data_IF_382493830780
#
_entry.id   IF_382493830780
#
_cell.length_a   1.000
_cell.length_b   1.000
_cell.length_c   1.000
_cell.angle_alpha   90.00
_cell.angle_beta   90.00
_cell.angle_gamma   90.00
#
_symmetry.space_group_name_H-M   'P 1'
#
loop_
_entity.id
_entity.type
_entity.pdbx_description
1 polymer ?
#
# COMPACT_ATOMS: atom_id res chain seq x y z
N UNK A 1 -14.91 15.77 -2.68
CA UNK A 1 -16.38 14.52 -3.01
C UNK A 1 -17.24 15.17 -3.92
N UNK A 2 -18.43 16.54 -3.72
CA UNK A 2 -19.16 16.93 -4.74
C UNK A 2 -18.95 16.56 -6.02
N UNK A 3 -17.75 17.46 -6.30
CA UNK A 3 -17.09 17.25 -7.75
C UNK A 3 -16.91 16.02 -8.46
N UNK A 4 -16.74 14.96 -7.58
CA UNK A 4 -16.07 13.70 -7.42
C UNK A 4 -17.61 12.99 -7.81
N UNK A 5 -18.59 13.51 -7.38
CA UNK A 5 -20.18 12.71 -7.51
C UNK A 5 -20.73 13.52 -8.78
N UNK A 6 -20.43 14.26 -9.11
CA UNK A 6 -20.56 15.38 -10.41
C UNK A 6 -20.14 14.59 -11.67
N UNK A 7 -18.87 14.57 -11.55
CA UNK A 7 -18.16 14.28 -12.85
C UNK A 7 -18.76 12.79 -13.01
N UNK A 8 -18.66 11.68 -12.05
CA UNK A 8 -18.96 10.21 -12.36
C UNK A 8 -20.49 9.78 -12.02
N UNK A 9 -21.04 10.80 -11.72
CA UNK A 9 -22.62 10.65 -12.06
C UNK A 9 -22.55 9.55 -10.74
N UNK A 10 -22.05 8.95 -9.75
CA UNK A 10 -22.21 8.09 -8.64
C UNK A 10 -22.50 8.53 -7.58
N UNK A 11 -23.64 8.67 -6.91
CA UNK A 11 -23.79 9.36 -5.12
C UNK A 11 -23.27 8.21 -4.33
N UNK A 12 -22.43 7.32 -4.49
CA UNK A 12 -22.02 6.05 -3.53
C UNK A 12 -20.85 6.57 -3.26
N UNK A 13 -20.09 7.74 -3.71
CA UNK A 13 -19.07 8.24 -3.51
C UNK A 13 -18.71 8.64 -1.92
N UNK A 14 -17.89 8.37 -1.07
CA UNK A 14 -17.99 8.77 0.60
C UNK A 14 -16.55 9.11 0.65
N UNK A 15 -16.78 9.88 1.34
CA UNK A 15 -15.36 9.93 2.34
C UNK A 15 -15.04 10.16 3.62
N UNK A 16 -14.59 9.73 4.21
CA UNK A 16 -14.44 9.53 6.17
C UNK A 16 -12.67 10.05 6.25
N UNK A 17 -13.27 11.10 7.84
CA UNK A 17 -11.82 11.44 8.00
C UNK A 17 -10.94 10.13 8.55
N UNK A 18 -9.65 9.93 8.93
CA UNK A 18 -9.20 9.01 8.61
C UNK A 18 -7.18 8.93 9.52
N UNK A 19 -6.50 9.30 10.30
CA UNK A 19 -5.26 10.27 9.96
C UNK A 19 -4.39 8.44 10.19
N UNK A 20 -3.60 8.64 9.15
CA UNK A 20 -2.89 7.27 8.90
C UNK A 20 -1.66 7.39 9.63
N UNK A 21 -1.25 8.49 10.25
CA UNK A 21 -0.26 8.68 10.88
C UNK A 21 -0.88 8.37 12.70
N UNK A 22 -1.57 8.53 12.85
CA UNK A 22 -2.32 8.31 14.18
C UNK A 22 -3.14 6.99 14.51
N UNK A 23 -2.51 5.96 14.98
CA UNK A 23 -2.74 4.83 15.22
C UNK A 23 -4.41 4.73 15.86
N UNK A 24 -4.71 5.77 16.88
CA UNK A 24 -5.82 5.47 17.58
C UNK A 24 -7.02 6.44 16.41
N UNK A 25 -6.76 7.24 15.67
CA UNK A 25 -7.37 7.60 14.86
C UNK A 25 -7.81 6.63 13.76
N UNK A 26 -7.18 5.61 13.14
CA UNK A 26 -7.40 4.40 12.47
C UNK A 26 -8.06 3.48 13.47
N UNK A 27 -7.66 3.36 14.58
CA UNK A 27 -9.18 2.04 15.45
C UNK A 27 -10.14 2.58 15.47
N UNK A 28 -10.21 4.12 15.56
CA UNK A 28 -11.70 4.71 15.76
C UNK A 28 -12.57 4.79 14.37
N UNK A 29 -11.73 4.96 13.29
CA UNK A 29 -12.22 4.39 11.96
C UNK A 29 -12.72 3.51 11.74
N UNK A 30 -11.76 1.98 12.15
CA UNK A 30 -12.53 0.96 11.68
C UNK A 30 -13.31 0.53 13.05
N UNK A 31 -13.52 0.68 13.91
CA UNK A 31 -14.45 0.69 14.70
C UNK A 31 -15.73 1.40 14.83
N UNK A 32 -16.06 2.14 13.94
CA UNK A 32 -17.59 3.13 13.15
C UNK A 32 -17.31 2.43 11.73
N UNK A 33 -16.24 1.68 11.54
CA UNK A 33 -17.08 0.62 10.35
C UNK A 33 -17.73 -0.49 10.91
N UNK A 34 -16.96 -1.60 11.52
CA UNK A 34 -17.96 -2.36 12.11
C UNK A 34 -19.05 -2.25 12.87
N UNK A 35 -19.25 -0.78 13.63
CA UNK A 35 -20.95 -0.71 13.65
C UNK A 35 -21.72 0.07 12.62
N UNK A 36 -21.29 -0.01 11.74
CA UNK A 36 -22.17 0.87 10.12
C UNK A 36 -22.29 1.99 10.76
N UNK A 37 -21.59 3.12 11.45
CA UNK A 37 -21.76 4.14 11.83
C UNK A 37 -20.93 5.11 11.04
N UNK A 38 -22.32 5.68 9.73
CA UNK A 38 -20.87 6.81 8.60
C UNK A 38 -21.23 8.05 9.43
N UNK A 39 -20.13 8.63 9.17
CA UNK A 39 -19.69 10.17 9.78
C UNK A 39 -20.75 10.94 8.74
N UNK A 40 -20.77 10.66 7.98
CA UNK A 40 -21.58 11.17 6.71
C UNK A 40 -22.33 10.51 5.85
N UNK A 41 -23.43 10.02 6.09
CA UNK A 41 -25.09 9.59 6.00
C UNK A 41 -25.78 10.99 5.27
N UNK A 42 -26.39 10.92 4.29
CA UNK A 42 -27.67 11.57 4.33
C UNK A 42 -28.31 10.29 4.72
N UNK A 43 -29.35 10.72 5.28
CA UNK A 43 -30.71 10.22 6.05
C UNK A 43 -31.17 9.18 5.19
N UNK A 44 -30.56 7.92 4.94
CA UNK A 44 -31.62 6.54 4.35
C UNK A 44 -31.28 5.36 5.10
N UNK A 45 -31.88 4.94 5.57
CA UNK A 45 -31.88 4.00 6.22
C UNK A 45 -31.34 2.61 6.81
N UNK A 46 -30.76 2.36 7.44
CA UNK A 46 -29.65 1.51 7.85
C UNK A 46 -30.28 0.25 7.76
N UNK A 47 -29.62 -0.03 6.55
CA UNK A 47 -29.91 -1.66 6.00
C UNK A 47 -28.73 -2.10 6.73
N UNK A 48 -29.27 -3.19 7.53
CA UNK A 48 -28.23 -4.01 8.44
C UNK A 48 -27.53 -4.72 7.41
N UNK A 49 -26.79 -3.97 5.96
CA UNK A 49 -26.14 -4.85 5.05
C UNK A 49 -24.54 -4.94 6.03
N UNK A 50 -24.20 -6.12 6.09
CA UNK A 50 -22.85 -5.92 6.48
C UNK A 50 -22.13 -5.46 5.26
N UNK A 51 -20.69 -4.13 5.89
CA UNK A 51 -20.31 -3.72 5.03
C UNK A 51 -19.30 -4.48 4.62
N UNK A 52 -19.51 -4.63 2.88
CA UNK A 52 -19.01 -5.58 2.04
C UNK A 52 -17.59 -4.34 1.43
N UNK A 53 -16.19 -5.09 1.51
CA UNK A 53 -15.72 -4.52 0.89
C UNK A 53 -14.99 -5.68 0.08
N UNK A 54 -14.87 -5.34 -1.10
CA UNK A 54 -14.51 -5.79 -2.37
C UNK A 54 -13.15 -5.56 -2.78
N UNK A 55 -12.49 -4.49 -2.49
CA UNK A 55 -10.90 -4.27 -2.65
C UNK A 55 -10.86 -3.03 -1.33
N UNK A 56 -9.50 -3.19 -0.80
CA UNK A 56 -8.65 -2.27 -0.28
C UNK A 56 -7.69 -1.67 -1.03
N UNK A 57 -7.61 -0.38 -1.35
CA UNK A 57 -6.45 0.16 -2.36
C UNK A 57 -5.62 1.27 -1.51
N UNK A 58 -4.24 1.08 -1.16
CA UNK A 58 -3.11 1.73 -0.53
C UNK A 58 -2.85 2.22 -1.92
N UNK A 59 -2.94 4.41 -2.17
CA UNK A 59 -2.43 4.65 -3.26
C UNK A 59 -1.09 4.99 -2.13
N UNK A 60 0.07 5.32 -3.34
CA UNK A 60 1.20 5.96 -2.65
C UNK A 60 0.84 7.53 -2.63
N UNK A 61 1.51 8.10 -0.92
CA UNK A 61 1.32 9.62 -1.21
C UNK A 61 1.64 10.25 -2.26
N UNK A 62 1.46 10.80 -3.12
CA UNK A 62 1.76 12.24 -3.79
C UNK A 62 2.90 12.86 -3.25
N UNK A 63 2.91 12.74 -2.22
CA UNK A 63 3.96 13.80 -1.41
C UNK A 63 5.40 13.14 -1.89
N UNK A 64 6.42 13.17 -2.80
CA UNK A 64 7.60 12.57 -2.64
C UNK A 64 8.56 12.96 -1.70
N UNK A 65 8.08 14.02 -1.28
CA UNK A 65 9.12 14.67 0.12
C UNK A 65 8.28 14.64 1.42
N UNK A 66 8.95 14.16 2.63
CA UNK A 66 8.51 14.17 3.81
C UNK A 66 7.97 15.89 3.71
N UNK A 67 6.79 16.40 4.03
CA UNK A 67 6.27 17.16 4.15
C UNK A 67 7.73 18.30 4.95
N UNK A 68 7.61 19.46 4.87
CA UNK A 68 8.69 20.30 5.40
C UNK A 68 8.32 20.60 6.81
N UNK A 69 9.01 19.65 7.68
CA UNK A 69 8.97 19.70 9.46
C UNK A 69 7.82 18.54 9.73
N UNK A 70 8.23 17.45 9.03
CA UNK A 70 7.31 16.38 9.17
C UNK A 70 8.46 15.65 10.05
N UNK A 71 8.59 15.07 11.07
CA UNK A 71 9.43 14.27 11.42
C UNK A 71 9.95 12.92 10.33
N UNK A 72 10.83 12.06 10.66
CA UNK A 72 10.78 10.79 10.05
C UNK A 72 10.14 9.39 10.67
N UNK A 73 9.82 9.61 11.96
CA UNK A 73 9.23 8.53 12.62
C UNK A 73 7.69 8.96 12.14
N UNK A 74 7.01 10.09 12.12
CA UNK A 74 5.93 10.59 11.72
C UNK A 74 5.80 9.81 10.04
N UNK A 75 7.24 10.00 9.20
CA UNK A 75 6.70 9.65 7.87
C UNK A 75 6.51 8.06 7.56
N UNK A 76 7.58 7.51 8.84
CA UNK A 76 7.43 6.32 8.38
C UNK A 76 6.20 5.54 9.14
N UNK A 77 5.45 6.58 10.42
CA UNK A 77 4.48 5.67 10.87
C UNK A 77 3.29 5.79 9.47
N UNK A 78 3.12 6.90 8.86
CA UNK A 78 2.60 7.62 7.88
C UNK A 78 2.10 6.33 6.60
N UNK A 79 3.43 5.73 6.30
CA UNK A 79 3.73 5.18 4.73
C UNK A 79 3.44 3.73 5.04
N UNK A 80 4.66 3.32 6.37
CA UNK A 80 4.31 1.83 6.64
C UNK A 80 3.77 1.53 8.09
N UNK A 81 3.38 2.17 9.29
CA UNK A 81 2.60 1.65 10.16
C UNK A 81 1.38 1.63 9.95
N UNK A 82 0.93 2.81 9.38
CA UNK A 82 -0.35 3.13 8.93
C UNK A 82 -1.16 2.16 8.33
N UNK A 83 -0.56 1.89 7.44
CA UNK A 83 -1.30 0.95 6.06
C UNK A 83 -1.37 -0.30 6.77
N UNK A 84 -0.14 -0.85 7.60
CA UNK A 84 -0.22 -1.96 8.08
C UNK A 84 -1.44 -2.41 9.66
N UNK A 85 -1.43 -1.33 10.48
CA UNK A 85 -2.14 -1.18 11.63
C UNK A 85 -4.00 -1.13 10.84
N UNK A 86 -4.07 -0.25 9.54
CA UNK A 86 -5.42 -0.33 9.00
C UNK A 86 -5.87 -1.50 8.34
N UNK A 87 -4.81 -2.63 7.82
CA UNK A 87 -5.21 -3.91 7.60
C UNK A 87 -5.37 -4.99 8.11
N UNK A 88 -4.49 -4.45 9.16
CA UNK A 88 -4.83 -5.67 10.73
C UNK A 88 -5.66 -5.29 11.24
N UNK A 89 -6.58 -4.20 11.15
CA UNK A 89 -7.80 -3.96 12.22
C UNK A 89 -9.05 -4.16 11.01
N UNK A 90 -8.91 -4.24 10.00
CA UNK A 90 -9.78 -4.53 8.77
C UNK A 90 -10.03 -5.79 8.45
N UNK A 91 -8.68 -6.99 8.89
CA UNK A 91 -9.05 -8.04 8.32
C UNK A 91 -10.01 -9.32 8.97
N UNK A 92 -10.65 -8.66 10.11
CA UNK A 92 -11.98 -9.63 10.45
C UNK A 92 -12.95 -9.47 9.88
N UNK A 93 -13.11 -8.12 9.61
CA UNK A 93 -14.04 -8.04 8.13
C UNK A 93 -13.89 -8.91 6.86
N UNK A 94 -12.75 -8.61 6.33
CA UNK A 94 -12.12 -9.36 5.22
C UNK A 94 -12.99 -10.84 5.28
N UNK A 95 -12.11 -11.13 6.21
CA UNK A 95 -12.61 -12.71 6.40
C UNK A 95 -13.48 -13.26 6.65
N UNK A 96 -14.66 -12.44 6.74
CA UNK A 96 -16.16 -12.61 7.53
C UNK A 96 -16.44 -12.83 5.65
N UNK A 97 -16.28 -12.24 4.67
CA UNK A 97 -16.60 -12.90 3.17
C UNK A 97 -16.82 -14.02 2.65
N UNK A 98 -17.95 -14.05 1.89
CA UNK A 98 -17.66 -15.75 1.35
C UNK A 98 -16.26 -15.84 0.47
N UNK A 99 -15.98 -17.05 0.45
CA UNK A 99 -14.82 -17.83 0.12
C UNK A 99 -14.91 -17.71 -1.72
N UNK A 100 -16.55 -17.79 -1.80
CA UNK A 100 -16.85 -17.18 -3.33
C UNK A 100 -16.60 -16.26 -4.07
N UNK A 101 -15.96 -15.15 -2.96
CA UNK A 101 -15.52 -13.81 -3.75
C UNK A 101 -13.92 -13.38 -3.52
N UNK A 102 -13.69 -13.12 -4.72
CA UNK A 102 -12.13 -12.48 -4.63
C UNK A 102 -12.26 -11.24 -3.89
N UNK A 103 -11.56 -11.23 -2.95
CA UNK A 103 -11.22 -9.85 -1.75
C UNK A 103 -10.13 -9.49 -2.49
N UNK A 104 -9.54 -8.16 -2.70
CA UNK A 104 -8.02 -7.81 -3.30
C UNK A 104 -7.55 -6.74 -2.27
N UNK A 105 -6.55 -6.94 -1.65
CA UNK A 105 -5.47 -5.97 -1.01
C UNK A 105 -4.54 -5.35 -2.43
N UNK A 106 -4.97 -3.78 -2.43
CA UNK A 106 -4.06 -3.42 -3.53
C UNK A 106 -2.98 -2.42 -2.93
N UNK A 107 -1.54 -2.44 -3.22
CA UNK A 107 -0.85 -1.58 -2.65
C UNK A 107 0.51 -1.22 -4.15
N UNK A 108 -0.07 0.40 -3.74
CA UNK A 108 0.83 0.85 -4.61
C UNK A 108 2.35 1.37 -4.48
N UNK A 109 3.07 0.83 -5.25
CA UNK A 109 4.36 0.89 -4.30
C UNK A 109 5.32 1.83 -5.20
N UNK A 110 5.93 2.69 -4.26
CA UNK A 110 6.27 3.96 -5.10
C UNK A 110 7.65 3.39 -5.67
N UNK A 111 7.88 3.73 -7.26
CA UNK A 111 8.71 3.33 -8.25
C UNK A 111 10.01 3.82 -7.70
N UNK A 112 10.21 4.45 -6.50
CA UNK A 112 11.70 4.61 -5.89
C UNK A 112 12.15 3.54 -4.64
N UNK A 113 11.36 2.24 -4.58
CA UNK A 113 11.97 0.83 -3.71
C UNK A 113 13.36 0.78 -4.10
N UNK A 114 13.95 0.33 -5.55
CA UNK A 114 15.25 0.29 -5.69
C UNK A 114 16.53 1.34 -4.70
N UNK A 115 15.98 2.59 -4.87
CA UNK A 115 16.72 3.31 -4.41
C UNK A 115 17.06 3.21 -2.90
N UNK A 116 15.68 2.54 -2.13
CA UNK A 116 15.93 2.56 -0.75
C UNK A 116 16.62 1.18 -0.35
N UNK A 117 16.81 0.53 -1.14
CA UNK A 117 17.76 -1.41 -0.42
C UNK A 117 18.82 -1.11 0.22
N UNK A 118 19.90 0.34 0.17
CA UNK A 118 21.00 0.51 0.53
C UNK A 118 20.32 1.25 2.11
N UNK A 119 19.72 1.80 2.41
CA UNK A 119 19.23 1.96 3.48
C UNK A 119 18.05 1.49 4.61
N UNK A 120 17.59 0.33 3.87
CA UNK A 120 16.38 -0.66 4.31
C UNK A 120 17.24 -0.81 5.73
N UNK A 121 17.74 -1.11 6.40
CA UNK A 121 18.25 -1.78 8.00
C UNK A 121 18.11 -0.07 8.73
N UNK A 122 18.38 0.94 8.44
CA UNK A 122 18.66 2.33 8.70
C UNK A 122 17.84 3.22 8.36
N UNK A 123 16.52 3.23 8.28
CA UNK A 123 15.44 3.82 7.51
C UNK A 123 15.52 5.25 8.56
N UNK A 124 15.59 4.95 9.90
CA UNK A 124 15.39 6.08 10.87
C UNK A 124 16.34 6.76 11.25
N UNK A 125 17.67 6.52 10.74
CA UNK A 125 18.98 7.35 10.51
C UNK A 125 18.85 8.44 10.14
N UNK A 126 19.97 9.16 10.44
CA UNK A 126 20.52 10.52 9.38
C UNK A 126 21.27 9.89 8.61
N UNK A 127 20.55 10.17 7.20
CA UNK A 127 21.66 10.28 6.26
C UNK A 127 22.91 10.85 5.64
N UNK A 128 24.19 10.45 5.36
CA UNK A 128 25.13 11.08 5.00
C UNK A 128 24.60 11.82 3.99
N UNK A 129 24.60 11.63 2.69
CA UNK A 129 23.70 12.21 1.58
C UNK A 129 22.46 13.00 1.44
N UNK A 130 22.55 14.41 1.94
CA UNK A 130 21.00 14.79 2.52
C UNK A 130 20.31 15.21 0.94
N UNK A 131 20.59 15.46 0.02
CA UNK A 131 20.09 15.79 -1.11
C UNK A 131 19.60 14.49 -1.79
N UNK A 132 19.61 13.54 -1.22
CA UNK A 132 19.34 12.19 -1.51
C UNK A 132 18.52 11.50 -0.52
N UNK A 133 18.30 12.08 0.27
CA UNK A 133 17.34 11.31 1.93
C UNK A 133 16.17 11.37 1.63
N UNK A 134 15.56 11.95 1.08
CA UNK A 134 13.97 12.48 0.46
C UNK A 134 13.60 10.41 -0.24
N UNK A 135 14.33 10.48 -1.27
CA UNK A 135 14.08 9.61 -2.13
C UNK A 135 14.97 8.43 -1.53
N UNK A 136 15.48 8.05 -0.73
CA UNK A 136 16.33 6.61 -0.68
C UNK A 136 15.48 6.55 1.08
N UNK A 137 14.87 6.89 1.57
CA UNK A 137 13.86 6.84 2.47
C UNK A 137 12.30 6.32 1.97
N UNK A 138 12.00 7.14 0.97
CA UNK A 138 10.56 6.57 0.66
C UNK A 138 11.05 5.35 -0.26
N UNK A 139 11.69 5.41 -1.08
CA UNK A 139 12.42 4.10 -1.39
C UNK A 139 12.46 3.00 -0.01
N UNK A 140 13.29 3.10 0.78
CA UNK A 140 12.85 2.47 2.05
C UNK A 140 11.80 1.84 2.40
N UNK A 141 10.95 2.74 2.77
CA UNK A 141 9.28 2.97 3.52
C UNK A 141 8.69 1.79 2.09
N UNK A 142 8.60 1.92 0.79
CA UNK A 142 8.58 1.36 -0.48
C UNK A 142 8.90 -0.29 -0.36
N UNK A 143 9.58 -0.42 0.34
CA UNK A 143 10.62 -1.60 -0.12
C UNK A 143 10.02 -2.22 1.45
N UNK A 144 10.03 -1.92 3.00
CA UNK A 144 9.16 -2.13 3.89
C UNK A 144 7.70 -2.49 3.02
N UNK A 145 7.14 -1.88 2.85
CA UNK A 145 5.48 -1.83 2.39
C UNK A 145 6.20 -3.44 1.24
N UNK A 146 6.58 -3.28 0.35
CA UNK A 146 6.64 -4.39 -0.44
C UNK A 146 6.61 -6.14 0.35
N UNK A 147 7.73 -6.13 1.19
CA UNK A 147 8.08 -6.69 1.98
C UNK A 147 7.25 -7.17 2.89
N UNK A 148 6.10 -6.76 3.69
CA UNK A 148 5.04 -7.10 4.56
C UNK A 148 3.95 -7.18 3.45
N UNK A 149 3.94 -6.55 2.82
CA UNK A 149 2.56 -7.11 1.49
C UNK A 149 2.75 -8.71 1.06
N UNK A 150 4.13 -8.77 0.76
CA UNK A 150 4.56 -10.48 0.55
C UNK A 150 3.94 -10.99 1.86
N UNK A 151 4.79 -11.11 3.04
CA UNK A 151 4.39 -11.39 4.56
C UNK A 151 2.52 -11.59 4.65
N UNK A 152 1.93 -10.76 4.47
CA UNK A 152 0.43 -10.90 4.79
C UNK A 152 -0.10 -11.61 3.57
N UNK A 153 0.18 -12.01 2.55
CA UNK A 153 0.12 -12.83 1.50
C UNK A 153 0.62 -14.20 2.00
N UNK A 154 1.44 -14.67 2.58
CA UNK A 154 1.96 -15.65 3.21
C UNK A 154 0.94 -16.04 4.06
N UNK A 155 0.92 -15.49 4.90
CA UNK A 155 -0.09 -15.20 5.96
C UNK A 155 -1.65 -16.01 6.25
N UNK A 156 -1.89 -15.25 4.92
CA UNK A 156 -3.13 -15.11 4.58
C UNK A 156 -3.83 -16.44 3.77
N UNK A 157 -3.00 -17.17 3.36
CA UNK A 157 -2.74 -18.54 2.39
C UNK A 157 -2.30 -19.43 3.89
N UNK A 158 -1.64 -19.30 4.87
CA UNK A 158 -1.56 -20.18 5.65
C UNK A 158 -2.65 -20.12 6.70
N UNK A 159 -3.18 -19.15 6.89
CA UNK A 159 -4.56 -19.06 7.63
C UNK A 159 -5.65 -19.95 6.89
N UNK A 160 -5.69 -19.90 5.48
CA UNK A 160 -6.87 -20.88 4.35
C UNK A 160 -6.29 -22.17 4.27
N UNK A 161 -5.29 -22.56 4.88
CA UNK A 161 -4.73 -23.86 4.81
C UNK A 161 -4.89 -24.72 6.41
N UNK A 162 -4.96 -23.80 7.04
CA UNK A 162 -5.43 -24.27 8.21
C UNK A 162 -6.93 -24.37 8.59
N UNK A 163 -7.95 -23.65 8.01
CA UNK A 163 -9.06 -23.79 8.15
C UNK A 163 -10.17 -24.84 6.97
N UNK A 164 -8.98 -25.05 5.84
CA UNK A 164 -9.11 -26.01 5.12
C UNK A 164 -9.68 -27.53 5.72
N UNK A 165 -11.04 -28.24 5.63
CA UNK A 165 -10.97 -28.99 5.94
C UNK A 165 -10.29 -30.50 5.79
N UNK A 166 -9.81 -31.12 5.84
CA UNK A 166 -8.81 -32.46 5.22
C UNK A 166 -9.72 -33.02 3.89
N UNK A 167 -9.56 -33.15 3.25
CA UNK A 167 -10.14 -33.88 1.78
C UNK A 167 -10.88 -35.19 2.11
N UNK A 168 -12.19 -35.15 2.15
CA UNK A 168 -12.92 -36.00 2.60
C UNK A 168 -12.69 -37.45 1.11
N UNK A 169 -12.04 -38.12 1.80
CA UNK A 169 -10.96 -39.24 0.56
C UNK A 169 -12.62 -40.55 0.46
N UNK A 170 -13.20 -39.92 -0.75
CA UNK A 170 -14.23 -40.77 -1.65
C UNK A 170 -12.78 -41.79 -2.43
N UNK A 171 -13.72 -43.40 -1.55
CA UNK A 171 -12.95 -44.01 -2.25
C UNK A 171 -13.23 -44.07 -4.02
N UNK A 172 -11.72 -44.61 -4.40
CA UNK A 172 -11.98 -44.36 -6.50
C UNK A 172 -11.77 -43.28 -7.13
N UNK A 173 -11.69 -42.20 -6.50
CA UNK A 173 -10.95 -41.17 -7.26
C UNK A 173 -9.35 -40.87 -7.16
N UNK A 174 -8.80 -40.83 -8.40
CA UNK A 174 -7.24 -40.81 -8.33
C UNK A 174 -6.98 -39.83 -7.60
N UNK A 175 -5.89 -39.73 -7.16
CA UNK A 175 -4.83 -39.05 -6.12
C UNK A 175 -4.38 -37.80 -7.35
N UNK A 176 -5.16 -36.82 -7.22
CA UNK A 176 -4.75 -35.50 -7.15
C UNK A 176 -4.11 -34.49 -5.90
N UNK A 177 -2.65 -34.85 -6.68
CA UNK A 177 -2.72 -33.51 -5.22
C UNK A 177 -3.01 -32.93 -4.55
N UNK A 178 -3.40 -33.12 -2.73
CA UNK A 178 -4.28 -31.85 -2.39
C UNK A 178 -3.64 -30.80 -2.65
N UNK A 179 -4.51 -29.74 -3.60
CA UNK A 179 -4.35 -28.27 -3.76
C UNK A 179 -3.82 -27.59 -2.26
N UNK A 180 -2.96 -26.87 -1.43
CA UNK A 180 -3.33 -26.16 -0.80
C UNK A 180 -4.44 -25.28 -1.12
N UNK A 181 -5.48 -25.06 -0.40
CA UNK A 181 -6.35 -24.07 -0.53
C UNK A 181 -5.94 -22.50 -0.59
N UNK A 182 -5.65 -21.51 -1.39
CA UNK A 182 -5.40 -20.26 -1.79
C UNK A 182 -6.46 -19.46 -0.43
N UNK A 183 -6.16 -18.13 -0.07
CA UNK A 183 -7.07 -17.58 0.89
C UNK A 183 -7.47 -16.37 -0.75
N UNK A 184 -9.50 -16.38 -0.01
CA UNK A 184 -10.00 -15.81 -0.99
C UNK A 184 -9.34 -14.40 -1.09
N UNK A 185 -8.70 -13.80 -0.26
CA UNK A 185 -7.91 -12.43 -0.18
C UNK A 185 -6.56 -12.51 -0.70
N UNK A 186 -6.71 -11.59 -1.68
CA UNK A 186 -5.37 -11.81 -1.79
C UNK A 186 -4.64 -10.57 -1.95
N UNK A 187 -3.37 -10.41 -1.83
CA UNK A 187 -2.28 -9.21 -1.99
C UNK A 187 -1.48 -8.75 -3.00
N UNK A 188 -1.78 -7.62 -3.84
CA UNK A 188 -1.44 -7.76 -4.69
C UNK A 188 -0.53 -6.11 -5.19
N UNK A 189 0.70 -5.70 -5.54
CA UNK A 189 1.23 -4.98 -5.87
C UNK A 189 1.74 -4.23 -7.20
N UNK A 190 1.52 -2.91 -7.25
CA UNK A 190 1.87 -2.32 -8.27
C UNK A 190 2.72 -1.36 -8.02
N UNK A 191 3.35 -1.25 -9.24
CA UNK A 191 4.42 -0.04 -9.29
C UNK A 191 3.65 1.10 -10.51
N UNK A 192 2.99 1.69 -10.07
CA UNK A 192 2.71 3.03 -10.69
C UNK A 192 3.40 3.79 -11.73
N UNK A 193 4.81 3.46 -11.42
CA UNK A 193 5.61 4.54 -11.96
C UNK A 193 5.79 5.62 -11.83
N UNK A 194 6.61 6.71 -12.29
CA UNK A 194 6.65 8.02 -11.90
C UNK A 194 5.45 8.80 -12.29
N UNK A 195 4.68 9.32 -11.64
CA UNK A 195 3.80 10.59 -11.94
C UNK A 195 4.50 11.42 -11.91
N UNK A 196 4.60 12.19 -13.11
CA UNK A 196 5.18 13.63 -13.50
C UNK A 196 4.88 14.64 -12.83
N UNK A 197 3.68 14.77 -12.23
CA UNK A 197 2.85 15.64 -11.32
C UNK A 197 3.40 15.66 -10.06
N UNK A 198 3.57 14.00 -9.43
CA UNK A 198 3.82 14.38 -7.57
C UNK A 198 5.17 14.45 -7.92
N UNK A 199 6.18 14.44 -8.73
CA UNK A 199 7.67 14.66 -9.03
C UNK A 199 7.77 15.91 -8.81
N UNK A 200 7.08 16.80 -10.06
CA UNK A 200 7.27 18.30 -10.33
C UNK A 200 6.75 18.84 -8.48
N UNK A 201 5.81 18.64 -8.08
CA UNK A 201 5.18 19.44 -7.27
C UNK A 201 5.96 18.72 -5.71
N UNK A 202 6.78 17.72 -5.46
CA UNK A 202 7.72 17.61 -4.61
C UNK A 202 9.13 18.62 -4.91
N UNK A 203 9.53 18.52 -6.24
CA UNK A 203 10.48 19.17 -6.36
C UNK A 203 10.44 20.81 -6.06
N UNK A 204 9.18 21.43 -6.53
CA UNK A 204 8.73 22.55 -6.79
C UNK A 204 8.54 23.04 -4.87
N UNK A 205 7.60 22.09 -3.92
CA UNK A 205 7.88 22.05 -2.61
C UNK A 205 8.38 22.43 -1.70
N UNK A 206 9.90 21.53 -2.00
CA UNK A 206 11.14 21.53 -1.33
C UNK A 206 12.08 23.25 -1.47
N UNK A 207 11.54 23.49 -2.87
CA UNK A 207 12.59 24.63 -2.98
C UNK A 207 11.36 25.93 -2.18
N UNK A 208 11.94 25.70 -0.77
CA UNK A 208 11.59 27.34 -0.26
C UNK A 208 13.18 28.20 -0.21
N UNK A 209 13.10 28.64 -1.32
CA UNK A 209 14.10 29.83 -1.82
C UNK A 209 14.49 30.84 -0.94
N UNK A 210 15.14 30.66 -0.16
CA UNK A 210 16.22 31.62 0.39
C UNK A 210 16.92 32.63 -0.02
N UNK A 211 16.98 33.05 -1.60
CA UNK A 211 17.91 33.58 -2.33
C UNK A 211 17.48 33.49 -3.59
N UNK A 212 17.24 34.74 -4.49
CA UNK A 212 17.15 34.86 -5.64
C UNK A 212 18.36 33.95 -6.91
N UNK A 213 19.56 34.17 -6.28
CA UNK A 213 20.73 32.77 -7.34
C UNK A 213 19.65 31.10 -7.07
N UNK A 214 19.22 31.01 -5.58
CA UNK A 214 19.17 29.52 -5.64
C UNK A 214 17.86 29.25 -6.45
N UNK A 215 17.20 30.38 -6.54
CA UNK A 215 16.43 30.47 -7.80
C UNK A 215 16.30 29.86 -8.82
N UNK A 216 17.32 30.51 -9.46
CA UNK A 216 17.92 30.23 -11.03
C UNK A 216 18.32 29.30 -10.79
N UNK A 217 19.34 28.94 -9.92
CA UNK A 217 20.20 27.41 -9.94
C UNK A 217 18.77 26.03 -9.99
N UNK A 218 17.77 26.62 -9.62
CA UNK A 218 17.02 25.60 -9.18
C UNK A 218 16.23 25.60 -10.18
N UNK A 219 15.82 26.66 -10.97
CA UNK A 219 15.36 26.51 -12.63
C UNK A 219 16.20 26.02 -13.53
N UNK A 220 17.77 26.32 -13.51
CA UNK A 220 18.05 25.69 -14.48
C UNK A 220 18.76 24.22 -14.66
N UNK A 221 18.61 23.99 -13.17
CA UNK A 221 18.40 22.30 -12.76
C UNK A 221 17.58 21.39 -13.74
N UNK A 222 16.10 22.19 -13.50
CA UNK A 222 14.87 22.03 -13.53
C UNK A 222 14.46 22.06 -15.24
N UNK A 223 14.80 22.73 -15.96
CA UNK A 223 15.18 22.95 -17.64
C UNK A 223 16.01 22.03 -18.09
N UNK A 224 17.13 21.46 -17.37
CA UNK A 224 17.88 20.17 -17.37
C UNK A 224 17.29 18.84 -17.36
N UNK A 225 16.72 18.48 -16.26
CA UNK A 225 15.91 17.54 -16.23
C UNK A 225 14.46 17.24 -16.71
N UNK A 226 13.66 18.24 -16.82
CA UNK A 226 12.68 18.44 -17.54
C UNK A 226 12.13 17.38 -18.51
N UNK A 227 12.40 17.63 -19.59
CA UNK A 227 13.44 16.66 -20.85
C UNK A 227 12.87 15.16 -20.45
N UNK A 228 14.04 14.95 -19.29
CA UNK A 228 14.58 13.65 -19.33
C UNK A 228 13.18 12.96 -18.34
N UNK A 229 12.51 13.72 -17.05
CA UNK A 229 11.38 13.49 -16.56
C UNK A 229 10.31 13.28 -17.97
N UNK A 230 9.92 14.19 -18.25
CA UNK A 230 8.85 13.97 -19.53
C UNK A 230 9.28 12.93 -20.34
N UNK A 231 10.44 11.82 -20.70
CA UNK A 231 10.79 10.65 -20.95
C UNK A 231 10.41 9.47 -20.34
N UNK A 232 10.60 9.77 -19.09
CA UNK A 232 10.48 8.45 -18.26
C UNK A 232 9.39 8.91 -17.24
N UNK A 233 8.71 9.90 -17.05
CA UNK A 233 7.59 9.97 -16.68
C UNK A 233 6.06 9.81 -17.16
N UNK A 234 5.19 9.42 -16.13
CA UNK A 234 3.87 8.92 -16.34
C UNK A 234 3.05 9.91 -16.67
N UNK A 235 1.96 10.26 -17.17
CA UNK A 235 0.45 10.89 -17.13
C UNK A 235 0.03 10.10 -16.07
N UNK A 236 -0.36 11.13 -14.95
CA UNK A 236 -1.44 10.07 -13.75
C UNK A 236 -2.36 9.64 -13.94
N UNK A 237 -3.06 9.34 -15.33
CA UNK A 237 -4.13 8.36 -15.98
C UNK A 237 -3.68 6.98 -15.83
N UNK A 238 -2.39 6.92 -16.44
CA UNK A 238 -1.34 5.45 -16.80
C UNK A 238 -1.18 5.03 -15.78
N UNK A 239 -1.27 6.09 -14.74
CA UNK A 239 -0.71 5.81 -13.33
C UNK A 239 -1.81 5.04 -12.71
N UNK A 240 -3.09 5.24 -12.58
CA UNK A 240 -4.10 5.20 -12.25
C UNK A 240 -4.99 3.68 -13.12
N UNK A 241 -4.75 3.42 -14.04
CA UNK A 241 -4.95 2.61 -14.78
C UNK A 241 -4.23 1.38 -14.61
N UNK A 242 -2.85 1.46 -13.77
CA UNK A 242 -1.89 0.43 -13.56
C UNK A 242 -2.69 -0.24 -11.98
N UNK A 243 -3.47 0.62 -11.43
CA UNK A 243 -3.91 0.19 -10.11
C UNK A 243 -5.74 -0.61 -11.00
N UNK A 244 -6.24 0.39 -11.45
CA UNK A 244 -7.43 -0.04 -11.81
C UNK A 244 -7.36 -1.80 -12.34
N UNK A 245 -6.52 -2.09 -13.08
CA UNK A 245 -5.86 -2.90 -14.02
C UNK A 245 -5.62 -3.99 -12.79
N UNK A 246 -4.86 -3.94 -12.01
CA UNK A 246 -4.72 -5.23 -10.46
C UNK A 246 -6.06 -5.20 -9.67
N UNK A 247 -6.89 -4.39 -9.68
CA UNK A 247 -7.96 -4.57 -9.38
C UNK A 247 -9.37 -5.43 -9.88
N UNK A 248 -9.02 -5.49 -11.63
CA UNK A 248 -10.11 -5.76 -12.00
C UNK A 248 -9.30 -7.39 -12.73
N UNK A 249 -8.02 -7.29 -12.79
CA UNK A 249 -7.78 -8.31 -13.51
C UNK A 249 -8.10 -10.08 -12.71
N UNK A 250 -8.28 -10.90 -13.55
CA UNK A 250 -7.96 -12.29 -12.77
C UNK A 250 -6.94 -12.81 -12.05
N UNK A 251 -6.71 -13.80 -11.24
CA UNK A 251 -6.01 -14.00 -10.28
C UNK A 251 -5.45 -15.39 -11.65
N UNK A 252 -4.22 -15.60 -11.33
CA UNK A 252 -3.82 -16.54 -12.02
C UNK A 252 -4.15 -17.81 -11.45
N UNK A 253 -4.47 -18.62 -12.22
CA UNK A 253 -4.85 -20.10 -11.91
C UNK A 253 -3.81 -20.98 -12.20
N UNK A 254 -3.16 -21.93 -11.84
CA UNK A 254 -1.97 -22.82 -12.30
C UNK A 254 -2.04 -23.17 -13.67
N UNK A 255 -3.25 -23.16 -14.50
CA UNK A 255 -3.32 -23.72 -15.77
C UNK A 255 -3.30 -22.39 -16.75
N UNK A 256 -3.85 -21.58 -15.91
CA UNK A 256 -3.28 -20.09 -17.05
C UNK A 256 -2.03 -19.38 -16.87
N UNK A 257 -1.97 -19.38 -18.53
CA UNK A 257 -0.61 -18.39 -18.69
C UNK A 257 -0.45 -17.00 -18.30
N UNK A 258 -1.93 -16.89 -17.95
CA UNK A 258 -1.89 -15.15 -18.09
C UNK A 258 -2.89 -14.94 -16.62
N UNK A 259 -2.62 -14.21 -15.92
CA UNK A 259 -3.11 -13.45 -14.90
C UNK A 259 -1.98 -13.09 -13.66
N UNK A 260 -2.95 -12.38 -12.44
CA UNK A 260 -2.01 -12.00 -11.24
C UNK A 260 -1.62 -12.73 -10.12
N UNK A 261 -0.82 -13.31 -10.00
CA UNK A 261 -0.34 -13.71 -8.93
C UNK A 261 -0.33 -13.27 -7.41
N UNK A 262 -1.25 -13.40 -6.47
CA UNK A 262 -0.61 -13.05 -5.26
C UNK A 262 0.62 -12.48 -4.34
N UNK A 263 0.61 -11.38 -3.82
CA UNK A 263 2.10 -11.47 -3.09
C UNK A 263 3.62 -11.26 -4.53
N UNK A 264 2.75 -10.22 -5.68
CA UNK A 264 3.89 -10.09 -6.74
C UNK A 264 4.16 -8.70 -6.96
N UNK A 265 4.55 -7.84 -7.64
CA UNK A 265 4.71 -6.79 -7.93
C UNK A 265 4.90 -6.57 -9.60
N UNK A 266 3.74 -5.83 -9.63
CA UNK A 266 3.46 -5.67 -11.66
C UNK A 266 3.51 -4.66 -11.74
N UNK A 267 4.51 -3.95 -13.05
CA UNK A 267 5.00 -2.73 -13.89
C UNK A 267 3.87 -2.69 -15.05
N UNK A 268 3.08 -2.47 -15.24
CA UNK A 268 2.37 -2.31 -16.70
C UNK A 268 1.95 -3.69 -17.45
N UNK A 269 1.37 -4.58 -16.20
CA UNK A 269 0.38 -5.51 -16.60
C UNK A 269 1.67 -6.95 -16.47
N UNK A 270 2.78 -6.43 -16.20
CA UNK A 270 3.93 -7.38 -16.21
C UNK A 270 4.65 -7.66 -14.91
N UNK A 271 4.99 -9.00 -14.64
CA UNK A 271 6.02 -9.60 -13.07
C UNK A 271 7.00 -8.47 -12.83
N UNK A 272 7.26 -7.91 -12.20
CA UNK A 272 8.51 -7.71 -11.14
C UNK A 272 9.23 -8.46 -10.21
N UNK A 273 10.37 -8.51 -10.61
CA UNK A 273 11.36 -9.36 -9.16
C UNK A 273 12.45 -8.05 -8.54
N UNK A 274 11.62 -8.00 -7.75
CA UNK A 274 12.24 -6.76 -7.13
C UNK A 274 13.70 -7.14 -6.48
N UNK A 275 14.98 -6.55 -6.21
CA UNK A 275 16.49 -7.20 -5.38
C UNK A 275 15.65 -6.92 -3.96
N UNK A 276 15.51 -7.88 -3.19
CA UNK A 276 15.26 -7.78 -1.79
C UNK A 276 16.64 -7.50 -0.99
N UNK A 277 16.47 -6.97 0.32
CA UNK A 277 17.76 -6.59 1.21
C UNK A 277 17.62 -8.20 1.50
N UNK A 278 19.40 -8.03 1.94
CA UNK A 278 20.20 -9.39 2.19
C UNK A 278 19.18 -9.19 3.52
N UNK A 279 19.19 -8.90 4.37
CA UNK A 279 18.50 -8.94 6.17
C UNK A 279 16.93 -9.47 5.71
N UNK A 280 16.13 -9.19 4.60
CA UNK A 280 14.69 -10.18 4.67
C UNK A 280 14.62 -11.27 3.27
N UNK A 281 16.00 -11.62 2.70
CA UNK A 281 15.78 -12.52 1.93
C UNK A 281 15.65 -14.08 2.74
N UNK A 282 14.55 -14.48 2.29
CA UNK A 282 13.95 -15.80 2.70
C UNK A 282 13.04 -15.60 3.77
N UNK A 283 12.16 -16.57 4.46
CA UNK A 283 11.00 -16.52 5.43
C UNK A 283 11.00 -15.93 6.61
N UNK A 284 12.36 -16.15 7.37
CA UNK A 284 12.48 -15.65 7.91
C UNK A 284 12.86 -14.09 8.51
N UNK A 285 13.95 -13.67 7.63
CA UNK A 285 13.79 -12.05 7.69
C UNK A 285 12.32 -11.32 7.43
N UNK A 286 11.84 -12.17 6.40
CA UNK A 286 10.34 -11.31 6.54
C UNK A 286 9.49 -11.43 7.27
N UNK A 287 9.38 -12.76 8.13
CA UNK A 287 8.68 -12.43 9.54
C UNK A 287 9.44 -11.70 10.57
N UNK A 288 10.89 -11.73 10.55
CA UNK A 288 11.55 -10.79 11.74
C UNK A 288 10.67 -9.37 11.81
N UNK A 289 10.75 -8.69 10.18
CA UNK A 289 10.24 -7.13 9.64
C UNK A 289 8.41 -7.34 10.36
N UNK A 290 8.07 -8.46 9.89
CA UNK A 290 6.85 -8.19 10.70
C UNK A 290 6.37 -8.22 12.01
N UNK A 291 6.91 -9.15 12.68
CA UNK A 291 7.19 -9.08 14.42
C UNK A 291 7.81 -7.33 14.84
N UNK A 292 8.73 -6.88 13.92
CA UNK A 292 9.03 -5.40 14.78
C UNK A 292 8.18 -4.53 14.39
N UNK A 293 7.17 -4.32 13.38
CA UNK A 293 6.25 -3.50 12.64
C UNK A 293 5.18 -3.45 13.95
N UNK A 294 4.83 -4.81 14.25
CA UNK A 294 3.47 -5.29 14.95
C UNK A 294 4.46 -4.99 15.98
N UNK A 295 5.08 -4.89 16.64
CA UNK A 295 5.78 -4.05 17.94
C UNK A 295 5.97 -2.78 18.27
N UNK A 296 6.17 -2.12 16.97
CA UNK A 296 6.08 -0.57 16.98
C UNK A 296 4.66 -0.23 16.76
N UNK A 297 3.96 -0.89 15.95
CA UNK A 297 2.60 -0.48 16.37
C UNK A 297 1.89 -0.77 17.46
N UNK A 298 2.12 -1.72 18.16
CA UNK A 298 1.78 -1.54 19.48
C UNK A 298 2.61 -0.62 20.46
N UNK A 299 3.71 -0.21 20.72
CA UNK A 299 4.14 0.36 21.28
C UNK A 299 3.42 1.97 20.94
N UNK A 300 2.89 2.33 19.58
CA UNK A 300 2.00 3.57 19.31
C UNK A 300 0.95 3.69 19.82
N UNK A 301 0.26 2.16 20.37
CA UNK A 301 -0.86 2.23 20.79
C UNK A 301 -1.29 2.74 22.18
N UNK A 302 -0.21 2.18 22.82
CA UNK A 302 0.07 2.13 24.53
C UNK A 302 0.28 3.71 25.10
N UNK A 303 1.00 4.67 23.87
CA UNK A 303 1.70 5.94 23.93
C UNK A 303 0.00 6.32 23.91
N UNK A 304 0.16 7.60 24.87
CA UNK A 304 -1.03 8.54 25.02
C UNK A 304 -1.37 9.16 23.48
N UNK A 305 -2.60 9.22 23.45
CA UNK A 305 -2.95 9.68 21.61
C UNK A 305 -2.32 11.31 21.97
N UNK A 306 -1.98 11.89 20.52
CA UNK A 306 -1.90 12.84 20.28
C UNK A 306 -2.53 13.66 20.60
N UNK A 307 -2.84 14.89 21.60
CA UNK A 307 -3.90 16.04 21.53
C UNK A 307 -3.54 16.94 20.54
N UNK A 308 -4.33 17.22 19.78
CA UNK A 308 -4.43 18.23 18.08
C UNK A 308 -4.85 19.19 18.88
#
# INVERSE_FOLDING_TARGET
ILLLRESTRNENIFAESCDIADMHSISSFSQRWFEGKRTYGLAGTPTSETHRLDAVVFLPTQQGTTPIGVSRDESYTYHVLGPFHLLSTLLPSLQRQPPSRDVRIVSAISPWYAAGLGRFGTIQQPYTKPIFEPWTFLGASAMHELILAREWQRKLDAMAASDARPPTKLPGIDDQVPRLPRSHISSVLVCPGFDLASQLSAFFSTAQVSSTAHAIALWVVWLLVYPLLWVVGRPTHMAAEAVVWAICTRLATESSTGGIRPGQLYREGRLLVPEEPRSCRGASGAAALWTSTEAAVQARLTAAPKTH
#
